data_IF_119100724014
#
_entry.id   IF_119100724014
#
_cell.length_a   1.000
_cell.length_b   1.000
_cell.length_c   1.000
_cell.angle_alpha   90.00
_cell.angle_beta   90.00
_cell.angle_gamma   90.00
#
_symmetry.space_group_name_H-M   'P 1'
#
loop_
_entity.id
_entity.type
_entity.pdbx_description
1 polymer ?
#
# COMPACT_ATOMS: atom_id res chain seq x y z
N UNK A 1 -16.80 -16.63 -3.75
CA UNK A 1 -16.68 -15.30 -3.08
C UNK A 1 -15.57 -14.39 -2.29
N UNK A 2 -14.53 -15.35 -1.65
CA UNK A 2 -13.29 -14.66 -1.49
C UNK A 2 -13.09 -13.87 -2.40
N UNK A 3 -12.57 -14.58 -3.68
CA UNK A 3 -11.71 -13.32 -5.05
C UNK A 3 -12.58 -11.95 -5.20
N UNK A 4 -13.28 -12.17 -5.21
CA UNK A 4 -14.43 -10.57 -5.24
C UNK A 4 -13.85 -9.83 -4.87
N UNK A 5 -13.65 -10.45 -3.40
CA UNK A 5 -13.65 -9.33 -2.31
C UNK A 5 -12.50 -9.01 -2.50
N UNK A 6 -11.35 -9.77 -2.26
CA UNK A 6 -9.84 -9.42 -2.96
C UNK A 6 -9.61 -8.52 -4.08
N UNK A 7 -10.44 -9.00 -5.14
CA UNK A 7 -10.07 -7.76 -6.26
C UNK A 7 -11.09 -6.80 -5.98
N UNK A 8 -11.91 -6.01 -5.34
CA UNK A 8 -12.46 -4.87 -5.39
C UNK A 8 -11.42 -4.13 -3.94
N UNK A 9 -11.08 -4.87 -2.49
CA UNK A 9 -10.44 -4.37 -1.65
C UNK A 9 -8.79 -3.46 -2.69
N UNK A 10 -8.34 -4.76 -3.76
CA UNK A 10 -7.40 -4.26 -4.36
C UNK A 10 -7.44 -3.45 -4.91
N UNK A 11 -8.89 -3.32 -6.00
CA UNK A 11 -8.88 -1.73 -7.17
C UNK A 11 -8.82 -0.10 -6.19
N UNK A 12 -9.73 -0.64 -5.21
CA UNK A 12 -9.68 0.56 -3.82
C UNK A 12 -8.52 0.96 -3.11
N UNK A 13 -7.34 -0.39 -3.55
CA UNK A 13 -6.11 -0.01 -2.73
C UNK A 13 -5.55 1.20 -3.98
N UNK A 14 -5.70 0.55 -5.50
CA UNK A 14 -4.95 1.24 -6.59
C UNK A 14 -5.48 2.88 -6.50
N UNK A 15 -6.79 2.68 -5.86
CA UNK A 15 -7.47 4.15 -6.05
C UNK A 15 -6.55 4.86 -4.95
N UNK A 16 -6.60 4.63 -3.69
CA UNK A 16 -5.73 4.85 -2.38
C UNK A 16 -4.01 5.35 -2.89
N UNK A 17 -3.57 4.38 -3.60
CA UNK A 17 -2.35 4.42 -4.16
C UNK A 17 -2.54 5.50 -5.27
N UNK A 18 -2.89 5.66 -6.61
CA UNK A 18 -3.23 6.83 -7.07
C UNK A 18 -3.02 8.34 -6.40
N UNK A 19 -4.06 8.37 -5.73
CA UNK A 19 -4.32 9.39 -4.79
C UNK A 19 -2.69 10.35 -3.99
N UNK A 20 -2.19 9.02 -3.34
CA UNK A 20 -1.40 9.43 -2.49
C UNK A 20 -0.33 9.98 -3.56
N UNK A 21 0.04 8.91 -4.38
CA UNK A 21 1.30 9.66 -5.51
C UNK A 21 0.96 10.87 -6.18
N UNK A 22 -0.41 11.04 -6.81
CA UNK A 22 -0.69 12.30 -7.18
C UNK A 22 -0.28 13.58 -6.25
N UNK A 23 -0.45 13.48 -5.01
CA UNK A 23 -0.60 14.71 -4.03
C UNK A 23 0.63 14.76 -3.56
N UNK A 24 1.77 13.68 -3.43
CA UNK A 24 2.90 13.48 -2.85
C UNK A 24 3.91 13.74 -4.28
N UNK A 25 3.48 13.58 -5.19
CA UNK A 25 4.47 13.84 -6.49
C UNK A 25 4.16 15.51 -6.60
N UNK A 26 2.99 16.59 -6.10
CA UNK A 26 3.11 17.73 -6.41
C UNK A 26 3.48 18.45 -5.39
N UNK A 27 3.83 17.89 -4.09
CA UNK A 27 4.53 17.90 -2.83
C UNK A 27 6.09 18.37 -3.17
N UNK A 28 6.55 17.08 -3.94
CA UNK A 28 7.73 16.83 -4.55
C UNK A 28 8.12 18.55 -5.52
N UNK A 29 7.07 18.41 -6.35
CA UNK A 29 7.40 19.14 -7.39
C UNK A 29 7.60 20.80 -6.91
N UNK A 30 6.64 20.88 -6.05
CA UNK A 30 6.26 22.53 -5.18
C UNK A 30 7.68 22.67 -4.16
N UNK A 31 8.56 22.45 -3.86
CA UNK A 31 9.47 21.87 -2.89
C UNK A 31 10.35 22.94 -2.89
N UNK A 32 10.76 23.97 -2.59
CA UNK A 32 11.68 24.81 -2.53
C UNK A 32 12.36 25.00 -1.20
N UNK A 33 13.92 23.82 -0.95
CA UNK A 33 14.46 23.99 -0.18
C UNK A 33 14.00 23.04 1.35
N UNK A 34 12.75 22.52 0.70
CA UNK A 34 12.06 21.71 2.63
C UNK A 34 12.64 20.30 2.21
N UNK A 35 12.06 19.78 3.98
CA UNK A 35 12.73 18.17 4.20
C UNK A 35 12.15 17.70 3.26
N UNK A 36 12.80 16.58 2.42
CA UNK A 36 12.36 15.75 1.89
C UNK A 36 12.50 14.20 1.95
N UNK A 37 13.13 13.86 2.80
CA UNK A 37 13.59 12.78 3.65
C UNK A 37 12.05 11.57 3.86
N UNK A 38 11.44 11.94 4.43
CA UNK A 38 9.99 11.20 4.50
C UNK A 38 9.16 11.80 3.57
N UNK A 39 9.13 12.24 2.85
CA UNK A 39 8.58 12.44 0.99
C UNK A 39 9.08 11.83 0.13
N UNK A 40 10.44 11.64 0.30
CA UNK A 40 10.67 10.73 -0.41
C UNK A 40 10.86 8.99 -0.02
N UNK A 41 10.70 8.65 1.14
CA UNK A 41 10.14 7.41 1.79
C UNK A 41 8.67 7.22 1.55
N UNK A 42 8.16 7.78 1.66
CA UNK A 42 6.30 7.98 1.47
C UNK A 42 6.59 7.40 -0.26
N UNK A 43 7.04 8.21 -1.19
CA UNK A 43 7.14 7.83 -2.60
C UNK A 43 7.61 6.44 -2.61
N UNK A 44 8.59 6.15 -2.35
CA UNK A 44 8.74 4.74 -2.20
C UNK A 44 8.19 3.43 -1.75
N UNK A 45 7.34 3.99 -0.47
CA UNK A 45 6.07 3.07 -0.27
C UNK A 45 4.82 3.39 -1.22
N UNK A 46 4.79 4.51 -2.00
CA UNK A 46 3.51 4.17 -2.97
C UNK A 46 4.25 3.96 -4.13
N UNK A 47 5.67 3.49 -4.53
CA UNK A 47 5.71 2.49 -5.83
C UNK A 47 5.68 1.29 -5.26
N UNK A 48 6.55 0.95 -4.04
CA UNK A 48 5.92 -0.33 -4.01
C UNK A 48 4.11 -1.05 -3.56
N UNK A 49 3.63 0.08 -3.10
CA UNK A 49 2.15 0.00 -2.83
C UNK A 49 1.53 -0.38 -4.66
N UNK A 50 2.15 0.22 -5.47
CA UNK A 50 1.88 0.30 -7.13
C UNK A 50 2.12 -1.21 -7.22
N UNK A 51 2.90 -1.95 -7.17
CA UNK A 51 3.86 -2.97 -7.86
C UNK A 51 2.53 -4.03 -6.78
N UNK A 52 2.81 -4.10 -5.61
CA UNK A 52 1.96 -5.37 -4.90
C UNK A 52 0.36 -5.26 -5.41
N UNK A 53 -0.32 -4.15 -5.85
CA UNK A 53 -1.33 -3.24 -6.41
C UNK A 53 -2.12 -4.37 -7.37
N UNK A 54 -1.04 -4.27 -8.33
CA UNK A 54 -0.89 -4.25 -9.82
C UNK A 54 -0.50 -5.72 -9.93
N UNK A 55 0.25 -6.67 -9.42
CA UNK A 55 0.67 -7.69 -9.08
C UNK A 55 -0.86 -8.63 -9.02
N UNK A 56 -1.05 -8.07 -7.18
CA UNK A 56 -2.45 -8.98 -7.12
C UNK A 56 -3.56 -9.05 -7.66
N UNK A 57 -3.80 -7.92 -8.92
CA UNK A 57 -4.62 -7.93 -9.27
C UNK A 57 -4.44 -8.81 -10.62
N UNK A 58 -3.12 -8.53 -11.48
CA UNK A 58 -3.39 -9.42 -11.93
C UNK A 58 -3.11 -11.26 -12.10
N UNK A 59 -2.93 -11.14 -10.68
CA UNK A 59 -2.80 -12.72 -10.18
C UNK A 59 -3.82 -13.09 -10.00
N UNK A 60 -5.09 -12.75 -10.22
CA UNK A 60 -6.39 -12.64 -9.57
C UNK A 60 -7.06 -12.95 -11.08
N UNK A 61 -6.61 -12.65 -12.07
CA UNK A 61 -6.76 -13.00 -13.49
C UNK A 61 -6.41 -13.84 -14.54
N UNK A 62 -4.90 -14.18 -13.92
CA UNK A 62 -4.08 -14.91 -14.68
C UNK A 62 -4.16 -16.17 -13.36
N UNK A 63 -3.92 -17.07 -13.50
CA UNK A 63 -3.67 -18.20 -12.50
C UNK A 63 -2.30 -18.85 -12.67
N UNK A 64 -1.75 -18.33 -13.41
CA UNK A 64 -0.54 -18.81 -13.60
C UNK A 64 0.42 -17.95 -12.85
N UNK A 65 0.02 -16.99 -12.55
CA UNK A 65 0.32 -15.80 -11.55
C UNK A 65 0.43 -16.04 -10.13
N UNK A 66 -0.73 -16.52 -10.12
CA UNK A 66 -0.86 -17.13 -8.79
C UNK A 66 -0.02 -17.70 -8.00
N UNK A 67 1.32 -17.34 -7.71
CA UNK A 67 2.19 -17.86 -6.79
C UNK A 67 1.96 -17.29 -5.16
N UNK A 68 1.54 -18.23 -4.63
CA UNK A 68 1.07 -17.46 -3.01
C UNK A 68 2.32 -17.13 -2.46
N UNK A 69 3.59 -17.64 -2.75
CA UNK A 69 4.32 -16.54 -1.89
C UNK A 69 5.16 -15.48 -1.72
N UNK A 70 4.83 -15.08 -3.32
CA UNK A 70 4.89 -13.94 -4.05
C UNK A 70 4.11 -13.23 -3.25
N UNK A 71 2.91 -13.20 -4.03
CA UNK A 71 1.47 -12.60 -2.99
C UNK A 71 1.78 -12.32 -1.33
N UNK A 72 1.81 -13.61 -0.82
CA UNK A 72 1.94 -13.52 0.71
C UNK A 72 3.33 -12.30 0.98
N UNK A 73 4.91 -12.01 0.51
CA UNK A 73 5.88 -11.56 0.71
C UNK A 73 5.21 -9.94 0.03
N UNK A 74 4.85 -9.68 -1.39
CA UNK A 74 4.49 -8.42 -1.95
C UNK A 74 3.43 -7.97 -0.84
N UNK A 75 2.25 -8.52 -0.62
CA UNK A 75 0.77 -8.16 0.44
C UNK A 75 1.93 -7.58 1.87
N UNK A 76 2.73 -8.68 2.30
CA UNK A 76 3.52 -8.73 3.59
C UNK A 76 4.33 -6.82 4.04
N UNK A 77 4.94 -7.04 2.73
CA UNK A 77 5.89 -5.93 2.65
C UNK A 77 5.23 -4.63 2.45
N UNK A 78 4.41 -4.50 1.67
CA UNK A 78 3.36 -3.40 1.26
C UNK A 78 2.83 -2.89 2.95
N UNK A 79 2.14 -4.26 3.66
CA UNK A 79 1.50 -4.07 4.74
C UNK A 79 2.45 -3.24 5.77
N UNK A 80 3.30 -3.85 5.92
CA UNK A 80 4.88 -3.04 6.94
C UNK A 80 5.55 -1.78 6.32
N UNK A 81 5.30 -1.61 5.26
CA UNK A 81 6.29 -0.52 5.31
C UNK A 81 4.78 0.94 4.85
N UNK A 82 4.12 0.60 4.56
CA UNK A 82 2.16 1.07 4.55
C UNK A 82 2.02 1.86 5.88
N UNK A 83 2.24 0.86 6.51
CA UNK A 83 2.29 0.73 8.52
C UNK A 83 3.51 2.23 9.22
N UNK A 84 4.47 1.39 8.74
CA UNK A 84 5.52 2.63 9.24
C UNK A 84 5.86 3.57 8.54
N UNK A 85 5.10 4.30 7.41
CA UNK A 85 4.96 5.62 6.54
C UNK A 85 3.47 6.67 7.08
N UNK A 86 2.68 5.40 7.58
CA UNK A 86 1.43 6.18 7.99
C UNK A 86 1.77 6.91 9.73
N UNK A 87 2.75 6.22 10.19
CA UNK A 87 3.31 6.64 11.84
C UNK A 87 3.84 7.49 11.62
N UNK A 88 5.15 7.54 10.74
CA UNK A 88 6.03 8.89 10.64
C UNK A 88 5.94 10.09 9.99
N UNK A 89 4.07 9.77 9.10
CA UNK A 89 3.80 11.50 8.57
C UNK A 89 2.93 11.67 9.27
N UNK A 90 2.30 11.40 10.21
CA UNK A 90 1.27 11.10 11.34
C UNK A 90 2.61 11.86 12.34
N UNK A 91 3.63 11.78 12.94
CA UNK A 91 4.14 12.26 13.69
C UNK A 91 5.12 13.13 13.19
N UNK A 92 5.36 13.07 12.20
CA UNK A 92 6.06 14.34 11.12
C UNK A 92 5.42 15.74 11.42
N UNK A 93 3.94 15.68 10.55
CA UNK A 93 3.07 16.26 10.61
C UNK A 93 2.44 17.30 12.04
N UNK A 94 1.91 16.35 13.07
CA UNK A 94 1.56 16.64 13.75
C UNK A 94 0.27 17.14 13.99
N UNK A 95 -0.81 16.93 13.01
CA UNK A 95 -2.02 17.77 12.89
C UNK A 95 -2.32 19.14 13.22
N UNK A 96 -1.58 19.92 12.44
CA UNK A 96 -1.68 21.32 12.54
C UNK A 96 -3.26 21.45 12.32
N UNK A 97 -3.35 23.08 12.32
CA UNK A 97 -4.09 23.88 11.42
C UNK A 97 -3.76 24.75 10.43
N UNK A 98 -3.52 23.66 9.08
CA UNK A 98 -3.23 24.65 7.81
C UNK A 98 -3.72 25.86 7.47
N UNK A 99 -4.44 26.16 8.05
CA UNK A 99 -5.23 27.60 7.33
C UNK A 99 -4.79 28.67 8.46
N UNK A 100 -4.04 28.26 9.47
CA UNK A 100 -3.21 29.33 10.41
C UNK A 100 -1.68 29.09 11.24
N UNK A 101 -0.98 28.57 9.90
CA UNK A 101 0.47 28.21 10.22
C UNK A 101 1.10 29.10 11.17
N UNK A 102 1.28 30.44 11.47
CA UNK A 102 2.12 31.04 11.85
C UNK A 102 1.57 30.88 13.27
N UNK A 103 0.66 30.32 13.50
CA UNK A 103 0.32 30.53 15.45
C UNK A 103 0.58 29.09 15.75
N UNK A 104 1.20 28.16 14.74
CA UNK A 104 1.27 26.81 15.01
C UNK A 104 2.31 26.22 16.20
N UNK A 105 3.52 27.34 15.99
CA UNK A 105 4.04 27.07 16.80
C UNK A 105 5.20 26.03 16.33
N UNK A 106 5.12 26.10 14.86
CA UNK A 106 5.98 25.21 14.32
C UNK A 106 7.81 25.01 14.04
N UNK A 107 8.41 24.09 14.25
CA UNK A 107 9.82 24.17 14.07
C UNK A 107 10.01 24.63 12.74
N UNK A 108 11.62 25.25 13.08
CA UNK A 108 12.08 25.56 11.04
C UNK A 108 11.92 24.92 10.62
N UNK A 109 12.27 23.60 10.91
CA UNK A 109 12.84 21.97 9.87
C UNK A 109 11.22 20.99 9.86
N UNK A 110 10.06 21.86 9.98
CA UNK A 110 9.15 20.58 9.85
C UNK A 110 8.57 20.73 7.99
N UNK A 111 7.63 19.80 8.30
CA UNK A 111 7.70 18.99 6.81
C UNK A 111 6.83 20.11 5.80
N UNK A 112 5.81 21.04 5.90
CA UNK A 112 4.92 21.79 5.53
C UNK A 112 5.74 22.85 5.03
N UNK A 113 7.04 23.17 5.35
CA UNK A 113 7.68 24.42 4.66
C UNK A 113 8.61 24.09 3.81
N UNK A 114 8.77 24.75 3.04
CA UNK A 114 9.83 24.93 1.32
C UNK A 114 8.46 24.40 0.62
N UNK A 115 7.13 25.50 -0.03
CA UNK A 115 7.00 25.77 -1.01
C UNK A 115 6.68 27.63 -0.85
N UNK A 116 6.02 27.47 -2.07
CA UNK A 116 4.84 28.76 -2.36
C UNK A 116 4.17 29.33 -1.64
N UNK A 117 3.46 28.01 -1.65
CA UNK A 117 2.33 27.81 -0.57
C UNK A 117 2.07 26.54 0.54
N UNK A 118 3.18 27.65 1.31
CA UNK A 118 2.63 25.66 2.38
C UNK A 118 1.38 25.77 3.44
N UNK A 119 0.38 26.80 3.07
CA UNK A 119 -0.76 26.16 3.18
C UNK A 119 -1.29 25.09 2.65
N UNK A 120 -1.14 24.92 1.06
CA UNK A 120 -1.38 23.84 0.27
C UNK A 120 -0.50 23.02 0.53
N UNK A 121 0.59 22.75 0.64
CA UNK A 121 1.77 21.49 1.00
C UNK A 121 1.45 21.27 2.19
N UNK A 122 1.04 21.64 3.66
CA UNK A 122 0.08 21.01 4.23
C UNK A 122 -1.44 20.36 4.81
N UNK A 123 -2.21 20.84 3.77
CA UNK A 123 -3.65 20.23 3.31
C UNK A 123 -3.19 18.76 2.49
N UNK A 124 -2.03 18.94 1.86
CA UNK A 124 -1.48 17.65 0.75
C UNK A 124 -1.17 16.88 1.47
N UNK A 125 -0.01 17.24 2.58
CA UNK A 125 0.38 15.97 3.35
C UNK A 125 -0.62 15.41 4.46
N UNK A 126 -1.25 15.95 4.86
CA UNK A 126 -2.71 15.84 5.91
C UNK A 126 -3.44 14.76 5.15
N UNK A 127 -3.87 15.26 4.24
CA UNK A 127 -4.65 14.31 3.59
C UNK A 127 -3.98 12.82 3.10
N UNK A 128 -3.04 12.84 2.45
CA UNK A 128 -1.83 11.93 2.47
C UNK A 128 -1.39 10.93 3.29
N UNK A 129 -1.86 11.72 4.69
CA UNK A 129 -2.17 10.52 5.91
C UNK A 129 -2.87 9.73 6.15
N UNK A 130 -4.10 10.63 5.94
CA UNK A 130 -5.24 10.05 6.04
C UNK A 130 -5.41 8.92 4.97
N UNK A 131 -5.01 9.02 3.51
CA UNK A 131 -4.87 8.24 2.76
C UNK A 131 -4.55 7.29 2.63
N UNK A 132 -3.06 7.29 3.57
CA UNK A 132 -2.30 6.11 3.78
C UNK A 132 -2.40 5.01 4.82
N UNK A 133 -3.04 5.60 5.73
CA UNK A 133 -4.01 4.57 6.54
C UNK A 133 -5.14 4.14 5.84
N UNK A 134 -5.63 4.20 4.99
CA UNK A 134 -7.06 3.61 4.61
C UNK A 134 -6.17 2.80 3.38
N UNK A 135 -5.25 2.97 2.49
CA UNK A 135 -4.20 1.87 2.25
C UNK A 135 -3.78 0.80 3.00
N UNK A 136 -3.13 1.30 4.42
CA UNK A 136 -2.71 0.30 5.07
C UNK A 136 -3.77 -0.42 5.34
N UNK A 137 -5.21 0.05 5.72
CA UNK A 137 -6.69 -1.36 5.88
C UNK A 137 -6.23 -1.77 4.54
N UNK A 138 -6.59 -1.70 3.42
CA UNK A 138 -6.62 -2.37 2.02
C UNK A 138 -5.72 -3.43 2.66
N UNK A 139 -4.26 -2.97 2.42
CA UNK A 139 -3.16 -4.41 2.63
C UNK A 139 -3.48 -5.49 3.82
N UNK A 140 -3.42 -4.80 4.73
CA UNK A 140 -4.10 -5.70 6.16
C UNK A 140 -5.60 -6.76 5.69
N UNK A 141 -6.29 -5.83 4.97
CA UNK A 141 -7.63 -7.28 4.00
C UNK A 141 -7.12 -8.22 3.40
N UNK A 142 -6.19 -7.33 2.21
CA UNK A 142 -5.71 -8.41 1.38
C UNK A 142 -4.43 -9.40 2.16
N UNK A 143 -3.23 -9.14 2.84
CA UNK A 143 -2.78 -10.28 3.74
C UNK A 143 -3.66 -10.95 4.25
N UNK A 144 -4.84 -10.70 4.98
CA UNK A 144 -5.76 -11.74 5.59
C UNK A 144 -5.76 -12.64 5.22
N UNK A 145 -6.30 -12.65 3.53
CA UNK A 145 -6.67 -13.54 2.53
C UNK A 145 -5.66 -14.39 2.00
N UNK A 146 -4.85 -13.67 1.53
CA UNK A 146 -3.66 -14.61 1.21
C UNK A 146 -2.96 -15.38 2.28
N UNK A 147 -2.33 -15.00 4.07
CA UNK A 147 -2.53 -15.83 4.72
C UNK A 147 -3.62 -17.04 5.00
N UNK A 148 -4.81 -16.54 4.62
CA UNK A 148 -5.64 -17.42 4.34
C UNK A 148 -5.52 -19.02 3.86
N UNK A 149 -5.42 -18.26 2.13
CA UNK A 149 -4.91 -19.09 1.19
C UNK A 149 -3.72 -19.82 1.02
N UNK A 150 -2.94 -19.35 1.83
CA UNK A 150 -1.55 -20.07 1.89
C UNK A 150 -1.84 -21.22 3.45
N UNK A 151 -2.45 -20.76 4.25
CA UNK A 151 -3.01 -22.13 5.52
C UNK A 151 -4.00 -23.11 4.84
N UNK A 152 -4.84 -23.08 3.84
CA UNK A 152 -5.84 -23.71 3.70
C UNK A 152 -5.59 -24.92 2.94
N UNK A 153 -3.97 -25.26 3.05
CA UNK A 153 -3.08 -25.96 1.74
C UNK A 153 -3.14 -26.65 0.67
N UNK A 154 -3.20 -25.10 -0.07
CA UNK A 154 -3.43 -25.11 -1.28
C UNK A 154 -1.85 -24.51 -1.91
N UNK A 155 -0.94 -23.91 -1.08
CA UNK A 155 0.04 -22.70 -1.18
C UNK A 155 1.15 -23.70 -1.21
N UNK A 156 1.16 -24.32 0.68
CA UNK A 156 2.41 -24.38 0.85
C UNK A 156 2.72 -25.82 1.26
N UNK A 157 1.92 -26.74 0.36
CA UNK A 157 2.09 -28.33 0.30
C UNK A 157 1.41 -28.54 -1.39
N UNK A 158 1.58 -28.05 -2.32
CA UNK A 158 0.83 -28.23 -3.41
C UNK A 158 1.36 -27.31 -4.89
N UNK A 159 2.80 -27.73 -4.66
CA UNK A 159 3.53 -27.45 -6.39
C UNK A 159 3.80 -28.92 -6.97
N UNK A 160 2.94 -30.14 -6.27
CA UNK A 160 2.47 -31.30 -6.43
C UNK A 160 1.24 -31.32 -7.36
N UNK A 161 0.86 -30.98 -8.66
CA UNK A 161 -0.52 -31.34 -9.05
C UNK A 161 -0.20 -33.01 -8.56
N UNK A 162 -0.77 -33.31 -7.82
CA UNK A 162 -1.40 -34.51 -8.10
C UNK A 162 -2.34 -34.79 -9.20
N UNK A 163 -1.48 -35.31 -10.32
CA UNK A 163 -2.15 -35.90 -11.40
C UNK A 163 -3.07 -37.41 -10.99
N UNK A 164 -4.13 -36.96 -10.40
CA UNK A 164 -4.81 -38.26 -9.78
C UNK A 164 -4.56 -38.94 -11.04
N UNK A 165 -3.92 -40.01 -10.53
CA UNK A 165 -4.32 -40.82 -11.87
C UNK A 165 -5.41 -41.57 -11.62
N UNK A 166 -6.26 -41.41 -13.48
CA UNK A 166 -7.96 -42.33 -12.86
C UNK A 166 -7.10 -44.04 -13.35
N UNK A 167 -6.82 -44.20 -11.99
CA UNK A 167 -6.23 -46.06 -12.22
C UNK A 167 -7.68 -46.55 -12.26
N UNK A 168 -8.01 -47.07 -13.34
CA UNK A 168 -8.90 -48.28 -13.97
C UNK A 168 -8.53 -49.43 -13.01
N UNK A 169 -8.98 -49.59 -11.99
CA UNK A 169 -9.38 -50.69 -11.65
C UNK A 169 -10.21 -52.14 -12.48
N UNK A 170 -9.45 -52.33 -13.02
CA UNK A 170 -9.62 -54.15 -13.73
C UNK A 170 -9.55 -54.90 -12.46
N UNK A 171 -10.24 -55.73 -12.14
CA UNK A 171 -10.42 -56.69 -11.30
C UNK A 171 -11.61 -57.43 -11.53
N UNK A 172 -10.99 -58.80 -12.65
CA UNK A 172 -11.45 -60.75 -12.73
C UNK A 172 -13.42 -60.33 -12.54
#
# INVERSE_FOLDING_TARGET
MYGFINAVVRTVGLLWTLLITALIGNVIASNNNGQMATINFTMFVAALSWVANLYGVAAAIISSLSMVIVLLVLDGLATLFTFINAIVLAAKLGAPNCGNLGNAGLSSSWIGWGSSDNEKRCREIQASTAFMWFLWACFCVSLFFTVREARGGGGLRGSVRSGRPNMSQVGV
#
